data_IF_671215982845
#
_entry.id   IF_671215982845
#
_cell.length_a   1.000
_cell.length_b   1.000
_cell.length_c   1.000
_cell.angle_alpha   90.00
_cell.angle_beta   90.00
_cell.angle_gamma   90.00
#
_symmetry.space_group_name_H-M   'P 1'
#
loop_
_entity.id
_entity.type
_entity.pdbx_description
1 polymer ?
#
# COMPACT_ATOMS: atom_id res chain seq x y z
N UNK A 1 19.01 -7.74 2.93
CA UNK A 1 18.14 -8.53 3.10
C UNK A 1 17.79 -9.34 2.18
N UNK A 2 17.62 -10.60 2.77
CA UNK A 2 16.85 -11.30 1.46
C UNK A 2 15.30 -11.49 1.16
N UNK A 3 15.39 -12.45 0.06
CA UNK A 3 13.65 -11.90 -0.79
C UNK A 3 13.18 -12.75 0.13
N UNK A 4 12.08 -12.00 0.21
CA UNK A 4 10.32 -12.55 0.87
C UNK A 4 9.01 -12.81 0.36
N UNK A 5 8.17 -13.60 1.37
CA UNK A 5 7.54 -14.55 0.26
C UNK A 5 6.54 -13.21 0.15
N UNK A 6 6.25 -13.17 -1.49
CA UNK A 6 4.71 -12.52 -1.69
C UNK A 6 3.52 -12.87 -1.30
N UNK A 7 2.10 -12.12 -1.39
CA UNK A 7 1.09 -12.63 -1.53
C UNK A 7 0.61 -14.20 -2.63
N UNK A 8 1.29 -13.29 -3.78
CA UNK A 8 1.43 -14.70 -4.76
C UNK A 8 1.85 -15.64 -4.43
N UNK A 9 3.16 -15.68 -4.17
CA UNK A 9 4.17 -16.19 -3.65
C UNK A 9 3.17 -17.57 -2.60
N UNK A 10 2.47 -16.87 -1.83
CA UNK A 10 1.75 -17.81 -0.84
C UNK A 10 0.14 -18.37 -1.25
N UNK A 11 -0.08 -17.58 -2.56
CA UNK A 11 -1.31 -18.57 -3.51
C UNK A 11 -0.84 -19.78 -3.96
N UNK A 12 0.12 -19.23 -4.42
CA UNK A 12 0.86 -20.66 -5.35
C UNK A 12 1.58 -21.77 -4.10
N UNK A 13 1.91 -21.61 -3.16
CA UNK A 13 2.11 -22.58 -2.50
C UNK A 13 0.96 -23.37 -1.70
N UNK A 14 -0.22 -22.34 -1.41
CA UNK A 14 -1.59 -22.42 -0.88
C UNK A 14 -2.13 -23.81 -2.02
N UNK A 15 -1.68 -23.77 -3.12
CA UNK A 15 -2.40 -24.20 -4.21
C UNK A 15 -1.46 -25.75 -4.46
N UNK A 16 -0.60 -25.55 -4.38
CA UNK A 16 0.92 -26.65 -4.33
C UNK A 16 0.26 -27.91 -3.22
N UNK A 17 -0.29 -26.94 -1.99
CA UNK A 17 -0.45 -28.00 -0.90
C UNK A 17 -2.28 -28.67 -1.24
N UNK A 18 -2.77 -27.88 -2.11
CA UNK A 18 -4.05 -28.36 -2.44
C UNK A 18 -3.96 -29.43 -3.55
N UNK A 19 -2.86 -29.71 -4.66
CA UNK A 19 -2.50 -30.29 -5.72
C UNK A 19 -2.38 -31.87 -4.95
N UNK A 20 -1.35 -31.89 -4.28
CA UNK A 20 -0.54 -32.82 -3.32
C UNK A 20 -0.76 -32.80 -1.91
N UNK A 21 -1.66 -33.29 -1.61
CA UNK A 21 -2.15 -33.38 0.42
C UNK A 21 -1.09 -34.55 0.84
N UNK A 22 -0.71 -35.45 0.32
CA UNK A 22 0.59 -36.29 0.82
C UNK A 22 1.83 -35.49 1.08
N UNK A 23 1.96 -34.24 0.68
CA UNK A 23 3.37 -33.56 0.86
C UNK A 23 3.42 -32.60 2.36
N UNK A 24 4.50 -33.24 3.18
CA UNK A 24 4.34 -32.40 4.61
C UNK A 24 4.88 -31.22 4.12
N UNK A 25 4.36 -30.79 5.75
CA UNK A 25 4.93 -28.82 5.92
C UNK A 25 6.08 -28.43 5.62
N UNK A 26 7.21 -29.81 5.87
CA UNK A 26 8.70 -30.15 5.66
C UNK A 26 8.90 -29.71 4.49
N UNK A 27 8.60 -30.53 3.36
CA UNK A 27 8.67 -30.72 1.71
C UNK A 27 7.96 -29.59 0.92
N UNK A 28 6.80 -28.65 1.16
CA UNK A 28 6.59 -27.56 1.27
C UNK A 28 7.03 -26.66 0.84
N UNK A 29 7.94 -25.98 2.60
CA UNK A 29 8.79 -25.10 3.11
C UNK A 29 10.44 -25.65 1.63
N UNK A 30 10.84 -26.70 1.59
CA UNK A 30 11.99 -26.86 0.80
C UNK A 30 11.50 -26.73 -0.49
N UNK A 31 10.24 -26.83 -0.82
CA UNK A 31 9.66 -26.62 -2.26
C UNK A 31 9.85 -24.91 -2.55
N UNK A 32 9.27 -24.51 -1.31
CA UNK A 32 9.28 -23.03 -2.08
C UNK A 32 10.59 -21.96 -1.62
N UNK A 33 11.45 -22.72 -0.87
CA UNK A 33 12.82 -22.42 -0.66
C UNK A 33 13.28 -22.58 -2.00
N UNK A 34 13.42 -23.37 -2.67
CA UNK A 34 13.80 -23.47 -3.86
C UNK A 34 12.86 -22.82 -4.86
N UNK A 35 11.89 -22.80 -4.85
CA UNK A 35 11.11 -21.94 -6.44
C UNK A 35 11.50 -20.46 -6.37
N UNK A 36 11.31 -20.05 -5.00
CA UNK A 36 11.56 -18.78 -4.60
C UNK A 36 13.22 -17.83 -3.97
N UNK A 37 13.61 -19.20 -4.35
CA UNK A 37 15.50 -18.69 -3.94
C UNK A 37 15.55 -18.06 -2.63
N UNK A 38 14.98 -18.36 -1.59
CA UNK A 38 14.87 -17.93 -0.33
C UNK A 38 16.33 -18.12 0.17
N UNK A 39 16.81 -16.73 0.80
CA UNK A 39 18.08 -16.32 1.28
C UNK A 39 18.06 -17.76 2.70
N UNK A 40 17.05 -17.68 3.31
CA UNK A 40 16.49 -18.99 4.47
C UNK A 40 15.85 -19.99 3.98
N UNK A 41 15.95 -21.26 4.31
CA UNK A 41 14.72 -22.25 4.51
C UNK A 41 14.08 -21.98 5.14
N UNK A 42 12.82 -21.86 4.46
CA UNK A 42 11.11 -21.47 4.83
C UNK A 42 11.03 -22.39 6.27
N UNK A 43 10.65 -21.61 7.06
CA UNK A 43 10.49 -22.77 8.28
C UNK A 43 8.77 -23.47 8.08
N UNK A 44 8.91 -24.70 8.96
CA UNK A 44 7.75 -25.25 8.90
C UNK A 44 6.66 -24.69 9.48
N UNK A 45 6.72 -23.94 10.82
CA UNK A 45 5.74 -23.22 11.00
C UNK A 45 4.91 -22.21 10.85
N UNK A 46 6.23 -21.72 9.34
CA UNK A 46 5.41 -20.46 8.44
C UNK A 46 4.06 -21.36 7.64
N UNK A 47 4.76 -22.20 6.94
CA UNK A 47 4.55 -23.13 6.07
C UNK A 47 2.73 -23.45 6.36
N UNK A 48 2.63 -23.74 8.03
CA UNK A 48 1.24 -24.04 8.88
C UNK A 48 0.47 -22.85 8.69
N UNK A 49 1.04 -21.48 9.29
CA UNK A 49 1.02 -20.47 9.33
C UNK A 49 -0.26 -20.22 8.18
N UNK A 50 0.89 -19.92 6.86
CA UNK A 50 -0.20 -20.02 5.57
C UNK A 50 -0.86 -20.42 5.02
N UNK A 51 -1.10 -21.78 5.58
CA UNK A 51 -2.08 -22.69 5.14
C UNK A 51 -3.38 -22.37 5.96
N UNK A 52 -3.06 -22.40 7.40
CA UNK A 52 -3.86 -21.95 8.30
C UNK A 52 -4.87 -20.50 8.19
N UNK A 53 -4.04 -19.44 6.86
CA UNK A 53 -4.74 -17.84 6.85
C UNK A 53 -5.00 -18.56 5.06
N UNK A 54 -5.18 -19.68 4.74
CA UNK A 54 -5.38 -19.64 3.30
C UNK A 54 -6.63 -19.32 2.75
N UNK A 55 -7.85 -19.14 3.89
CA UNK A 55 -8.80 -18.02 3.19
C UNK A 55 -8.70 -17.02 3.19
N UNK A 56 -7.97 -16.81 4.00
CA UNK A 56 -8.09 -15.04 3.84
C UNK A 56 -6.80 -14.74 3.10
N UNK A 57 -5.52 -15.65 2.58
CA UNK A 57 -4.88 -15.20 1.66
C UNK A 57 -5.42 -15.44 0.14
N UNK A 58 -6.36 -16.19 -0.01
CA UNK A 58 -7.02 -16.69 -1.31
C UNK A 58 -8.18 -15.79 -1.48
N UNK A 59 -8.62 -14.65 -0.28
CA UNK A 59 -9.79 -13.87 -0.73
C UNK A 59 -9.35 -12.58 -1.61
N UNK A 60 -10.44 -12.29 -2.33
CA UNK A 60 -10.20 -10.90 -3.17
C UNK A 60 -9.30 -9.65 -2.68
N UNK A 61 -10.38 -9.73 -1.86
CA UNK A 61 -9.68 -8.17 -1.25
C UNK A 61 -8.46 -7.89 -0.47
N UNK A 62 -7.50 -9.50 -0.82
CA UNK A 62 -6.31 -9.24 -0.82
C UNK A 62 -5.91 -9.03 -2.12
N UNK A 63 -5.29 -7.69 -2.40
CA UNK A 63 -4.63 -7.37 -3.29
C UNK A 63 -3.51 -7.91 -3.65
N UNK A 64 -2.98 -8.53 -5.23
CA UNK A 64 -1.64 -9.05 -5.49
C UNK A 64 -0.31 -8.31 -5.31
N UNK A 65 -0.12 -7.32 -4.40
CA UNK A 65 1.01 -6.62 -3.91
C UNK A 65 1.79 -7.13 -4.20
N UNK A 66 3.02 -6.85 -4.56
CA UNK A 66 4.84 -7.49 -4.15
C UNK A 66 4.74 -6.49 -2.56
N UNK A 67 4.05 -5.86 -1.88
CA UNK A 67 4.06 -5.06 -0.74
C UNK A 67 3.43 -6.06 0.40
N UNK A 68 4.69 -6.57 1.37
CA UNK A 68 3.51 -6.10 2.74
C UNK A 68 2.47 -6.01 3.08
N UNK A 69 1.16 -6.93 3.38
CA UNK A 69 0.22 -6.40 3.52
C UNK A 69 0.36 -5.16 4.35
N UNK A 70 -0.07 -3.89 3.76
CA UNK A 70 -0.16 -3.39 4.84
C UNK A 70 -1.16 -3.01 6.16
N UNK A 71 -0.43 -2.75 7.70
CA UNK A 71 -1.67 -2.93 8.90
C UNK A 71 -2.10 -1.64 8.82
N UNK A 72 -3.32 -1.64 8.53
CA UNK A 72 -4.52 0.11 9.22
C UNK A 72 -4.25 -0.10 9.99
N UNK A 73 -3.85 1.65 10.76
CA UNK A 73 -3.83 2.08 12.14
C UNK A 73 -5.02 2.01 12.49
N UNK A 74 -5.98 1.16 13.16
CA UNK A 74 -6.50 0.64 13.75
C UNK A 74 -7.23 2.42 15.04
N UNK A 75 -6.09 2.44 15.47
CA UNK A 75 -6.01 4.11 16.42
C UNK A 75 -6.86 4.75 15.65
N UNK A 76 -7.61 5.84 15.36
CA UNK A 76 -8.02 7.34 14.79
C UNK A 76 -7.40 8.24 15.52
N UNK A 77 -7.11 7.47 17.01
CA UNK A 77 -6.51 8.47 17.68
C UNK A 77 -5.27 9.16 17.39
N UNK A 78 -4.51 8.02 17.42
CA UNK A 78 -3.17 8.03 16.95
C UNK A 78 -2.74 8.21 15.53
N UNK A 79 -3.73 7.77 14.04
CA UNK A 79 -3.45 8.93 13.16
C UNK A 79 -3.37 10.42 13.24
N UNK A 80 -4.44 10.65 14.23
CA UNK A 80 -4.58 12.27 14.21
C UNK A 80 -3.43 13.47 14.95
N UNK A 81 -3.28 12.05 16.21
CA UNK A 81 -2.12 12.75 16.81
C UNK A 81 -0.46 12.75 16.04
N UNK A 82 -0.20 11.65 15.07
CA UNK A 82 1.01 11.78 14.58
C UNK A 82 0.75 13.12 13.21
N UNK A 83 0.02 13.08 12.69
CA UNK A 83 -0.10 14.21 11.63
C UNK A 83 -0.18 15.32 11.97
N UNK A 84 -0.79 15.89 13.61
CA UNK A 84 -0.63 17.21 14.36
C UNK A 84 0.48 17.13 14.40
N UNK A 85 1.81 16.01 15.22
CA UNK A 85 3.19 16.93 15.10
C UNK A 85 3.29 16.94 13.98
N UNK A 86 3.66 15.93 13.26
CA UNK A 86 4.40 15.84 11.48
C UNK A 86 4.34 17.50 11.24
N UNK A 87 2.94 18.01 11.19
CA UNK A 87 2.03 19.28 10.63
C UNK A 87 2.35 20.88 12.11
N UNK A 88 3.64 20.05 12.73
CA UNK A 88 4.27 21.04 13.51
C UNK A 88 5.87 21.18 12.77
N UNK A 89 6.29 20.34 12.09
CA UNK A 89 7.83 20.91 11.80
C UNK A 89 7.77 21.25 9.83
N UNK A 90 7.97 22.55 10.26
CA UNK A 90 7.91 23.52 9.21
C UNK A 90 8.28 22.90 7.44
N UNK A 91 9.01 22.35 7.79
CA UNK A 91 9.74 21.26 6.39
C UNK A 91 9.13 20.73 5.74
N UNK A 92 8.12 19.64 6.84
CA UNK A 92 7.14 18.49 6.35
C UNK A 92 6.18 18.95 5.79
N UNK A 93 5.75 20.45 6.45
CA UNK A 93 4.41 21.05 5.79
C UNK A 93 4.59 21.78 4.46
N UNK A 94 5.91 22.50 4.70
CA UNK A 94 5.91 22.87 3.11
C UNK A 94 6.06 21.97 1.93
N UNK A 95 6.61 20.54 2.43
CA UNK A 95 7.11 19.51 1.14
C UNK A 95 5.21 19.19 0.67
N UNK A 96 4.59 18.97 1.70
CA UNK A 96 2.93 18.59 1.83
C UNK A 96 2.24 19.68 0.80
N UNK A 97 2.16 21.33 0.98
CA UNK A 97 2.06 22.33 0.58
C UNK A 97 2.45 22.01 -1.08
N UNK A 98 3.75 22.09 -1.15
CA UNK A 98 4.60 21.91 -2.79
C UNK A 98 4.01 20.47 -3.35
N UNK A 99 3.59 19.20 -2.74
CA UNK A 99 3.35 18.32 -3.11
C UNK A 99 1.90 18.25 -3.39
N UNK A 100 0.57 19.25 -2.90
CA UNK A 100 -0.79 19.34 -3.01
C UNK A 100 -1.44 17.83 -2.04
N UNK A 101 -0.18 17.39 -1.17
CA UNK A 101 -1.11 16.82 0.26
C UNK A 101 -1.80 17.20 1.44
N UNK A 102 -2.49 18.25 0.65
CA UNK A 102 -3.70 19.35 1.69
C UNK A 102 -4.52 18.56 1.82
N UNK A 103 -5.03 18.18 2.35
CA UNK A 103 -6.59 17.36 2.37
C UNK A 103 -7.52 19.03 3.03
N UNK A 104 -8.42 19.28 2.59
CA UNK A 104 -8.96 20.81 2.82
C UNK A 104 -9.71 20.81 4.00
N UNK A 105 -9.09 20.81 5.68
CA UNK A 105 -9.68 20.80 6.90
C UNK A 105 -9.03 21.99 7.84
N UNK A 106 -8.38 22.79 7.26
CA UNK A 106 -7.82 23.90 7.42
C UNK A 106 -8.72 24.77 6.95
N UNK A 107 -9.78 25.82 7.89
CA UNK A 107 -10.34 27.11 7.72
C UNK A 107 -9.54 28.05 6.67
N UNK A 108 -9.96 28.88 6.00
CA UNK A 108 -9.27 29.97 5.53
C UNK A 108 -9.66 30.99 6.02
N UNK A 109 -8.70 31.44 7.03
CA UNK A 109 -7.77 32.57 8.00
C UNK A 109 -6.96 32.86 7.45
N UNK A 110 -6.49 33.87 6.26
CA UNK A 110 -5.25 34.97 6.53
C UNK A 110 -4.40 33.96 5.76
N UNK A 111 -3.80 33.94 4.75
CA UNK A 111 -2.48 34.04 4.03
C UNK A 111 -3.33 35.36 2.69
N UNK A 112 -2.82 36.58 2.95
CA UNK A 112 -2.91 37.30 1.83
C UNK A 112 -1.50 37.41 1.10
N UNK A 113 -1.06 36.98 0.55
CA UNK A 113 0.33 37.94 -0.14
C UNK A 113 0.63 37.04 -1.68
N UNK A 114 0.16 38.05 -2.57
CA UNK A 114 1.26 38.38 -3.73
C UNK A 114 1.52 37.09 -4.63
N UNK A 115 0.93 37.22 -5.73
CA UNK A 115 1.31 36.21 -7.27
C UNK A 115 2.48 36.86 -7.47
N UNK A 116 3.69 36.02 -7.74
CA UNK A 116 4.44 35.94 -8.60
C UNK A 116 5.15 34.45 -8.82
N UNK A 117 6.00 34.15 -10.14
CA UNK A 117 5.22 34.24 -11.52
C UNK A 117 5.87 33.07 -11.86
N UNK A 118 5.40 31.97 -13.20
CA UNK A 118 5.74 31.14 -13.83
C UNK A 118 6.48 30.04 -13.42
N UNK A 119 6.62 28.94 -14.16
CA UNK A 119 6.06 28.25 -15.42
C UNK A 119 6.13 26.37 -15.19
N UNK A 120 5.81 25.53 -15.91
CA UNK A 120 5.37 25.46 -17.34
C UNK A 120 4.08 24.43 -17.13
N UNK A 121 2.89 24.41 -18.11
CA UNK A 121 2.38 24.21 -18.63
C UNK A 121 2.74 22.72 -19.42
N UNK A 122 1.88 21.20 -18.71
CA UNK A 122 1.52 19.92 -19.63
C UNK A 122 0.15 19.92 -19.79
N UNK A 123 -1.09 20.17 -20.41
CA UNK A 123 -2.60 19.75 -20.40
C UNK A 123 -2.60 18.24 -21.17
N UNK A 124 -3.39 17.70 -20.38
CA UNK A 124 -4.01 16.29 -20.84
C UNK A 124 -5.57 16.37 -20.38
N UNK A 125 -6.33 17.24 -21.15
CA UNK A 125 -7.65 17.13 -21.94
C UNK A 125 -8.74 16.21 -21.59
N UNK A 126 -8.70 15.99 -20.00
CA UNK A 126 -10.25 15.16 -19.52
C UNK A 126 -10.21 15.71 -18.69
N UNK A 127 -11.16 16.99 -18.57
CA UNK A 127 -12.53 17.74 -17.86
C UNK A 127 -13.27 18.28 -18.75
N UNK A 128 -13.25 17.65 -19.63
CA UNK A 128 -14.30 18.19 -20.66
C UNK A 128 -16.32 17.45 -20.05
N UNK A 129 -16.57 17.94 -19.28
CA UNK A 129 -17.98 17.89 -18.41
C UNK A 129 -18.81 18.92 -18.40
N UNK A 130 -18.25 20.55 -17.99
CA UNK A 130 -18.67 21.49 -16.93
C UNK A 130 -19.56 22.45 -18.45
N UNK A 131 -19.04 22.64 -19.49
CA UNK A 131 -18.99 23.60 -20.32
C UNK A 131 -20.70 24.05 -21.01
N UNK A 132 -21.12 23.13 -20.29
CA UNK A 132 -22.99 23.56 -20.58
C UNK A 132 -23.83 23.86 -19.85
N UNK A 133 -23.57 24.77 -19.14
CA UNK A 133 -24.39 25.80 -18.51
C UNK A 133 -23.52 27.32 -18.65
N UNK A 134 -23.75 28.34 -19.23
CA UNK A 134 -23.72 29.71 -19.22
C UNK A 134 -23.59 30.42 -20.53
N UNK A 135 -24.88 30.02 -21.39
CA UNK A 135 -24.98 31.70 -22.54
C UNK A 135 -25.27 32.70 -22.19
N UNK A 136 -24.59 33.62 -23.26
CA UNK A 136 -25.84 34.94 -23.14
C UNK A 136 -25.67 35.31 -24.17
#
# INVERSE_FOLDING_TARGET
MGRWLTIKDKRALIAKAGENPGMTHAELAEWSTKTYNLNRPLARSTVSDILRKAPQTMSPAHEDTSRRKLVKVTSIRLEKALWEEMQKTVTIKNCFQHTGILFPGVSEAAVTRKKSSESCDVDIHEVVANTSAMRI
#
